data_IF_366532494597
#
_entry.id   IF_366532494597
#
_cell.length_a   1.000
_cell.length_b   1.000
_cell.length_c   1.000
_cell.angle_alpha   90.00
_cell.angle_beta   90.00
_cell.angle_gamma   90.00
#
_symmetry.space_group_name_H-M   'P 1'
#
loop_
_entity.id
_entity.type
_entity.pdbx_description
1 polymer ?
#
# COMPACT_ATOMS: atom_id res chain seq x y z
N UNK A 1 -3.35 -17.98 7.13
CA UNK A 1 -2.47 -17.68 7.76
C UNK A 1 -2.71 -16.09 8.48
N UNK A 2 -2.28 -15.79 9.66
CA UNK A 2 -2.38 -14.43 10.32
C UNK A 2 -2.01 -13.39 9.33
N UNK A 3 -0.74 -13.66 8.95
CA UNK A 3 -0.14 -12.31 8.27
C UNK A 3 -0.62 -11.86 7.18
N UNK A 4 -0.76 -13.09 6.16
CA UNK A 4 -1.44 -12.59 4.83
C UNK A 4 -2.90 -11.76 5.17
N UNK A 5 -3.80 -12.42 6.07
CA UNK A 5 -5.04 -11.93 6.48
C UNK A 5 -4.72 -10.76 7.17
N UNK A 6 -3.49 -10.16 8.00
CA UNK A 6 -3.74 -8.59 8.36
C UNK A 6 -3.40 -8.18 7.53
N UNK A 7 -2.30 -8.45 6.36
CA UNK A 7 -1.71 -7.84 5.23
C UNK A 7 -3.21 -7.31 4.20
N UNK A 8 -4.15 -8.17 4.12
CA UNK A 8 -5.26 -7.71 3.26
C UNK A 8 -6.34 -6.81 3.77
N UNK A 9 -6.19 -6.98 5.79
CA UNK A 9 -7.30 -6.11 6.31
C UNK A 9 -6.74 -4.61 6.29
N UNK A 10 -5.04 -4.58 6.40
CA UNK A 10 -4.52 -3.58 6.78
C UNK A 10 -4.37 -2.38 4.73
N UNK A 11 -4.47 -3.39 3.86
CA UNK A 11 -4.95 -2.97 2.36
C UNK A 11 -5.77 -2.35 2.38
N UNK A 12 -7.14 -3.06 2.87
CA UNK A 12 -8.26 -3.13 2.32
C UNK A 12 -9.07 -1.85 3.32
N UNK A 13 -8.43 -1.52 4.42
CA UNK A 13 -8.79 -0.18 4.89
C UNK A 13 -7.94 1.22 4.45
N UNK A 14 -6.84 1.18 3.84
CA UNK A 14 -5.99 1.94 2.69
C UNK A 14 -7.28 2.18 1.82
N UNK A 15 -7.95 1.58 1.22
CA UNK A 15 -8.28 1.79 0.36
C UNK A 15 -9.44 2.51 0.61
N UNK A 16 -9.96 1.97 1.81
CA UNK A 16 -11.39 2.47 2.41
C UNK A 16 -11.10 4.04 2.79
N UNK A 17 -9.63 4.46 2.97
CA UNK A 17 -9.48 5.82 3.82
C UNK A 17 -8.95 6.73 2.56
N UNK A 18 -9.10 5.65 1.46
CA UNK A 18 -8.50 7.04 0.23
C UNK A 18 -9.26 6.09 -1.10
N UNK A 19 -10.33 6.77 -0.81
CA UNK A 19 -11.50 6.45 -1.90
C UNK A 19 -10.54 7.07 -3.27
N UNK A 20 -9.84 8.13 -3.61
CA UNK A 20 -9.11 8.35 -5.01
C UNK A 20 -7.81 7.32 -5.42
N UNK A 21 -7.25 6.27 -4.60
CA UNK A 21 -6.30 5.43 -4.24
C UNK A 21 -7.32 4.46 -5.11
N UNK A 22 -6.54 3.94 -6.45
CA UNK A 22 -6.82 2.29 -7.20
C UNK A 22 -5.84 1.62 -7.32
N UNK A 23 -4.53 1.86 -6.93
CA UNK A 23 -3.60 0.83 -6.92
C UNK A 23 -2.08 1.17 -6.63
N UNK A 24 -1.30 0.14 -5.86
CA UNK A 24 -0.03 0.65 -6.22
C UNK A 24 0.55 -0.45 -5.79
N UNK A 25 2.06 -0.54 -6.00
CA UNK A 25 3.39 -1.77 -6.40
C UNK A 25 4.38 -1.37 -5.23
N UNK A 26 4.78 -2.33 -5.07
CA UNK A 26 5.43 -2.92 -4.15
C UNK A 26 6.62 -3.59 -4.45
N UNK A 27 7.99 -2.54 -4.54
CA UNK A 27 9.14 -3.54 -5.39
C UNK A 27 10.19 -3.67 -4.00
N UNK A 28 10.95 -4.40 -4.13
CA UNK A 28 12.68 -4.29 -3.82
C UNK A 28 13.50 -4.51 -4.02
N UNK A 29 14.34 -3.30 -3.26
CA UNK A 29 15.34 -2.95 -4.29
C UNK A 29 16.82 -2.34 -2.90
N UNK A 30 18.04 -2.98 -3.21
CA UNK A 30 18.84 -3.33 -2.47
C UNK A 30 18.30 -3.32 -1.06
N UNK A 31 18.38 -4.72 -0.43
CA UNK A 31 16.66 -4.77 0.73
C UNK A 31 16.08 -3.84 1.14
N UNK A 32 15.67 -3.12 0.44
CA UNK A 32 14.72 -1.78 1.36
C UNK A 32 13.72 -1.98 -0.23
N UNK A 33 12.27 -1.97 0.51
CA UNK A 33 10.94 -1.77 0.15
C UNK A 33 10.54 -0.58 -0.78
N UNK A 34 9.93 0.10 -1.70
CA UNK A 34 9.72 1.19 -2.53
C UNK A 34 7.96 1.14 -2.63
N UNK A 35 7.39 1.96 -2.41
CA UNK A 35 6.23 2.04 -3.08
C UNK A 35 6.30 2.60 -4.51
N UNK A 36 5.88 2.24 -5.47
CA UNK A 36 5.68 2.47 -6.65
C UNK A 36 4.73 2.31 -7.36
N UNK A 37 4.09 2.93 -9.02
CA UNK A 37 2.88 2.71 -9.95
C UNK A 37 1.96 3.04 -9.01
N UNK A 38 1.66 4.13 -8.15
CA UNK A 38 0.64 4.45 -7.53
C UNK A 38 -0.51 5.03 -8.37
N UNK A 39 -1.65 4.59 -8.60
CA UNK A 39 -3.05 4.99 -9.27
C UNK A 39 -3.64 5.74 -8.91
N UNK A 40 -4.27 6.81 -8.98
CA UNK A 40 -5.07 7.76 -8.24
C UNK A 40 -6.03 7.84 -9.21
N UNK A 41 -7.03 8.70 -8.82
CA UNK A 41 -8.02 9.19 -9.53
C UNK A 41 -7.75 10.99 -10.00
N UNK A 42 -7.92 10.93 -11.47
CA UNK A 42 -7.10 12.22 -11.88
C UNK A 42 -7.40 13.82 -11.02
N UNK A 43 -7.30 14.92 -11.40
CA UNK A 43 -7.32 16.07 -11.11
C UNK A 43 -7.18 16.19 -9.83
N UNK A 44 -6.29 15.29 -8.70
CA UNK A 44 -5.68 15.54 -7.78
C UNK A 44 -4.37 16.37 -7.29
N UNK A 45 -4.38 17.47 -6.42
CA UNK A 45 -3.45 18.07 -5.83
C UNK A 45 -2.12 17.33 -5.72
N UNK A 46 -1.04 18.17 -6.06
CA UNK A 46 0.06 17.33 -5.42
C UNK A 46 -0.07 17.16 -4.00
N UNK A 47 -0.68 18.23 -3.35
CA UNK A 47 -0.42 17.64 -1.68
C UNK A 47 -1.72 16.45 -1.44
N UNK A 48 -2.56 16.39 -2.63
CA UNK A 48 -3.60 15.42 -1.93
C UNK A 48 -2.61 14.04 -3.01
N UNK A 49 -1.76 14.19 -3.66
CA UNK A 49 -1.26 13.02 -3.84
C UNK A 49 -0.44 12.83 -2.86
N UNK A 50 0.75 13.57 -2.11
CA UNK A 50 1.57 13.41 -1.18
C UNK A 50 0.97 12.70 -0.03
N UNK A 51 -0.10 13.34 0.20
CA UNK A 51 -1.34 12.57 1.55
C UNK A 51 -1.23 11.03 1.76
N UNK A 52 -2.02 10.84 -0.20
CA UNK A 52 -1.89 9.54 0.26
C UNK A 52 -1.05 8.55 -0.38
N UNK A 53 0.27 9.12 -1.15
CA UNK A 53 1.63 8.39 -0.86
C UNK A 53 2.32 8.18 0.67
N UNK A 54 1.93 8.88 1.73
CA UNK A 54 2.37 8.88 2.92
C UNK A 54 1.65 8.10 3.72
N UNK A 55 0.54 8.24 3.45
CA UNK A 55 -0.78 7.01 4.35
C UNK A 55 -0.27 5.52 3.81
N UNK A 56 0.01 5.32 2.56
CA UNK A 56 0.20 4.24 1.87
C UNK A 56 1.59 3.64 2.43
N UNK A 57 2.61 4.31 3.01
CA UNK A 57 3.79 4.02 3.10
C UNK A 57 3.50 3.75 4.58
N UNK A 58 3.10 4.56 5.35
CA UNK A 58 2.87 4.60 7.06
C UNK A 58 2.27 3.13 7.17
N UNK A 59 1.01 2.92 6.29
CA UNK A 59 0.38 1.68 6.46
C UNK A 59 1.27 0.53 6.26
N UNK A 60 2.28 0.43 5.32
CA UNK A 60 2.70 -0.95 4.82
C UNK A 60 4.17 -0.74 6.29
N UNK A 61 4.44 0.98 6.98
CA UNK A 61 5.62 0.50 7.98
C UNK A 61 5.37 0.06 8.75
N UNK A 62 3.83 0.33 9.11
CA UNK A 62 3.25 0.09 10.54
C UNK A 62 3.18 -1.67 10.54
N UNK A 63 2.56 -2.24 9.19
CA UNK A 63 2.35 -3.70 9.23
C UNK A 63 4.17 -4.45 8.90
N UNK A 64 4.59 -3.81 8.51
CA UNK A 64 6.15 -4.68 8.94
C UNK A 64 6.68 -4.42 10.18
N UNK A 65 6.45 -3.61 10.95
CA UNK A 65 6.80 -3.55 12.27
C UNK A 65 6.10 -4.40 12.94
N UNK A 66 4.37 -4.65 13.15
CA UNK A 66 3.45 -5.49 13.67
C UNK A 66 4.42 -7.00 13.26
N UNK A 67 4.44 -7.00 12.10
CA UNK A 67 4.57 -8.61 11.33
C UNK A 67 6.01 -8.31 9.94
N UNK A 68 7.22 -8.63 10.58
CA UNK A 68 8.10 -8.42 9.86
C UNK A 68 8.36 -9.52 8.77
N UNK A 69 7.96 -10.22 9.00
CA UNK A 69 7.64 -11.59 7.89
C UNK A 69 6.75 -11.15 6.62
N UNK A 70 6.17 -10.22 6.78
CA UNK A 70 5.19 -9.48 5.69
C UNK A 70 5.77 -9.19 4.31
N UNK A 71 7.32 -8.88 4.83
CA UNK A 71 8.09 -8.30 3.88
C UNK A 71 8.11 -9.04 2.19
N UNK A 72 8.10 -10.08 3.15
CA UNK A 72 8.13 -11.58 1.97
C UNK A 72 6.67 -11.54 0.46
N UNK A 73 5.92 -11.14 1.82
CA UNK A 73 4.26 -11.42 0.90
C UNK A 73 4.18 -10.07 0.47
N UNK A 74 5.13 -8.52 0.45
CA UNK A 74 4.73 -7.50 -0.13
C UNK A 74 6.03 -7.52 -1.28
N UNK A 75 7.19 -8.14 -1.39
CA UNK A 75 8.00 -7.89 -2.53
C UNK A 75 7.44 -8.53 -3.41
N UNK A 76 7.39 -7.26 -4.69
CA UNK A 76 6.73 -7.68 -5.92
C UNK A 76 5.69 -7.31 -6.43
N UNK A 77 4.92 -7.50 -4.82
CA UNK A 77 3.57 -7.06 -5.28
C UNK A 77 2.58 -6.47 -5.74
N UNK A 78 1.54 -6.28 -6.41
CA UNK A 78 1.01 -5.13 -6.94
C UNK A 78 -0.45 -5.24 -6.13
N UNK A 79 -1.20 -4.16 -5.73
CA UNK A 79 -2.53 -4.11 -4.63
C UNK A 79 -3.23 -3.38 -5.69
N UNK A 80 -4.61 -4.00 -6.18
CA UNK A 80 -5.66 -2.73 -6.85
C UNK A 80 -6.84 -3.28 -6.02
N UNK A 81 -7.57 -1.80 -6.11
CA UNK A 81 -9.34 -1.96 -5.30
C UNK A 81 -9.92 -2.67 -6.10
N UNK A 82 -10.45 -3.32 -5.27
CA UNK A 82 -11.22 -4.49 -5.94
C UNK A 82 -12.77 -3.72 -6.47
N UNK A 83 -13.15 -4.21 -7.59
CA UNK A 83 -14.93 -3.02 -8.23
C UNK A 83 -15.56 -3.88 -8.14
N UNK A 84 -16.67 -4.00 -7.52
CA UNK A 84 -18.02 -4.38 -7.26
C UNK A 84 -18.92 -3.62 -8.22
#
# INVERSE_FOLDING_TARGET
>A
MKIQSQLEQQVDSLFARCPELWGFSVRAENDELFVSDVGIAPRLSAQQYGEIFQDIARTLAELLEEEPEAEELLRGRTFARTLH
#
